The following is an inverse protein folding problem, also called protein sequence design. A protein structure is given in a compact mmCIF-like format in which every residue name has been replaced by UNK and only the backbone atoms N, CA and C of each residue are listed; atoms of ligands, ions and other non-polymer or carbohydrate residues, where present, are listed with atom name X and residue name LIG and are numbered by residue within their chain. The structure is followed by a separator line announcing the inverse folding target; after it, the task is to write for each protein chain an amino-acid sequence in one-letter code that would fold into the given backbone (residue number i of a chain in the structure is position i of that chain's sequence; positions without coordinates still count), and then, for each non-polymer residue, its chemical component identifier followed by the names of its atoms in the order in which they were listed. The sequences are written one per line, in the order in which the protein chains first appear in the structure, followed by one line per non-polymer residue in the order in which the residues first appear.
data_IF_635907650122
#
_entry.id   IF_635907650122
#
_cell.length_a   1.000
_cell.length_b   1.000
_cell.length_c   1.000
_cell.angle_alpha   90.00
_cell.angle_beta   90.00
_cell.angle_gamma   90.00
#
_symmetry.space_group_name_H-M   'P 1'
#
loop_
_entity.id
_entity.type
_entity.pdbx_description
1 polymer ?
#
# COMPACT_ATOMS: atom_id res chain seq x y z
N UNK A 1 10.73 -18.65 -25.62
CA UNK A 1 9.68 -19.01 -23.88
C UNK A 1 9.81 -18.02 -23.55
N UNK A 2 8.82 -17.45 -22.87
CA UNK A 2 8.63 -16.32 -22.15
C UNK A 2 9.11 -16.03 -20.79
N UNK A 3 9.74 -14.73 -20.75
CA UNK A 3 10.78 -14.50 -19.54
C UNK A 3 9.81 -13.39 -18.67
N UNK A 4 10.43 -13.05 -17.21
CA UNK A 4 9.65 -12.07 -16.37
C UNK A 4 10.51 -10.83 -17.35
N UNK A 5 11.16 -10.70 -17.86
CA UNK A 5 11.10 -9.01 -18.34
C UNK A 5 9.78 -9.02 -19.30
N UNK A 6 9.75 -9.92 -20.34
CA UNK A 6 8.68 -10.00 -21.27
C UNK A 6 8.03 -9.57 -20.88
N UNK A 7 7.19 -10.14 -19.79
CA UNK A 7 6.13 -10.29 -18.99
C UNK A 7 5.89 -8.59 -18.58
N UNK A 8 7.04 -7.51 -17.42
CA UNK A 8 6.83 -6.94 -16.83
C UNK A 8 6.58 -5.87 -17.95
N UNK A 9 7.59 -5.71 -19.02
CA UNK A 9 7.53 -4.69 -20.65
C UNK A 9 6.29 -4.58 -20.93
N UNK A 10 5.60 -6.30 -21.29
CA UNK A 10 4.35 -5.78 -21.20
C UNK A 10 3.08 -5.10 -20.62
N UNK A 11 3.31 -5.07 -19.32
CA UNK A 11 2.59 -4.60 -18.00
C UNK A 11 2.86 -2.69 -18.32
N UNK A 12 3.34 -2.81 -18.44
CA UNK A 12 4.54 -1.27 -18.32
C UNK A 12 3.63 -0.83 -19.91
N UNK A 13 4.01 -1.54 -20.88
CA UNK A 13 3.38 -1.20 -22.31
C UNK A 13 2.34 -1.04 -22.63
N UNK A 14 1.46 -2.03 -22.30
CA UNK A 14 -0.40 -2.29 -22.68
C UNK A 14 -1.25 -0.99 -22.43
N UNK A 15 -1.58 -0.61 -23.11
CA UNK A 15 -2.29 0.46 -22.94
C UNK A 15 -4.05 -0.23 -21.85
N UNK A 16 -4.40 -1.41 -22.63
CA UNK A 16 -5.87 -1.24 -22.54
C UNK A 16 -5.83 -2.85 -21.59
N UNK A 17 -5.22 -4.12 -22.56
CA UNK A 17 -5.38 -5.31 -22.22
C UNK A 17 -4.84 -6.25 -21.84
N UNK A 18 -4.77 -6.62 -20.72
CA UNK A 18 -3.56 -7.39 -19.79
C UNK A 18 -4.13 -8.58 -20.06
N UNK A 19 -3.96 -9.60 -20.86
CA UNK A 19 -4.18 -10.92 -20.92
C UNK A 19 -3.15 -11.79 -21.45
N UNK A 20 -2.98 -12.90 -21.21
CA UNK A 20 -2.26 -13.85 -21.69
C UNK A 20 -2.32 -14.21 -23.52
N UNK A 21 -3.77 -13.81 -23.77
CA UNK A 21 -3.61 -13.86 -25.62
C UNK A 21 -3.10 -12.80 -26.13
N UNK A 22 -3.46 -11.41 -25.26
CA UNK A 22 -2.89 -9.93 -25.71
C UNK A 22 -1.37 -10.14 -25.93
N UNK A 23 -0.63 -10.38 -24.76
CA UNK A 23 0.81 -10.66 -25.23
C UNK A 23 1.68 -11.58 -25.51
N UNK A 24 0.46 -12.64 -26.34
CA UNK A 24 1.12 -13.99 -27.28
C UNK A 24 1.25 -12.98 -28.71
N UNK A 25 0.21 -12.42 -28.53
CA UNK A 25 -0.14 -11.46 -29.89
C UNK A 25 1.28 -10.49 -30.61
N UNK A 26 2.26 -10.14 -29.20
CA UNK A 26 3.11 -9.28 -29.84
C UNK A 26 4.41 -9.47 -29.50
N UNK A 27 4.47 -10.91 -29.35
CA UNK A 27 5.42 -11.73 -29.09
C UNK A 27 5.57 -12.97 -30.46
N UNK A 28 7.02 -13.10 -31.07
CA UNK A 28 7.00 -13.71 -31.68
C UNK A 28 6.78 -15.42 -31.46
N UNK A 29 6.56 -16.62 -31.90
CA UNK A 29 6.93 -17.67 -31.52
C UNK A 29 6.42 -18.19 -30.16
N UNK A 30 5.17 -17.36 -29.48
CA UNK A 30 4.68 -17.21 -28.25
C UNK A 30 3.28 -18.02 -28.29
N UNK A 31 2.82 -18.83 -27.78
CA UNK A 31 1.43 -18.85 -27.56
C UNK A 31 0.67 -17.81 -26.16
N UNK A 32 -0.32 -18.31 -26.16
CA UNK A 32 -0.97 -17.73 -24.48
C UNK A 32 -1.19 -18.86 -23.77
N UNK A 33 -0.60 -20.42 -23.98
CA UNK A 33 -0.53 -21.08 -23.18
C UNK A 33 0.84 -20.85 -22.44
N UNK A 34 1.74 -20.57 -23.25
CA UNK A 34 3.10 -20.15 -22.62
C UNK A 34 4.09 -19.27 -21.87
N UNK A 35 2.50 -18.19 -21.87
CA UNK A 35 2.33 -17.37 -21.23
C UNK A 35 1.56 -17.63 -19.60
N UNK A 36 0.40 -18.37 -19.88
CA UNK A 36 -0.23 -18.94 -18.89
C UNK A 36 1.25 -19.69 -18.02
N UNK A 37 1.95 -20.79 -18.72
CA UNK A 37 2.72 -21.66 -18.45
C UNK A 37 3.58 -20.69 -17.41
N UNK A 38 4.82 -19.72 -18.09
CA UNK A 38 5.07 -18.68 -17.38
C UNK A 38 4.25 -18.47 -15.82
N UNK A 39 3.20 -17.70 -15.77
CA UNK A 39 2.51 -17.23 -14.61
C UNK A 39 2.51 -18.69 -13.34
N UNK A 40 2.46 -19.94 -13.97
CA UNK A 40 2.12 -20.77 -13.02
C UNK A 40 3.62 -21.43 -12.75
N UNK A 41 4.36 -21.63 -13.35
CA UNK A 41 6.04 -22.40 -12.72
C UNK A 41 6.77 -21.06 -12.20
N UNK A 42 6.52 -19.79 -12.39
CA UNK A 42 7.44 -18.89 -11.33
C UNK A 42 7.18 -19.11 -9.87
N UNK A 43 7.83 -18.75 -9.45
CA UNK A 43 7.65 -18.50 -7.91
C UNK A 43 8.09 -16.62 -7.18
N UNK A 44 7.74 -16.01 -7.86
CA UNK A 44 8.39 -14.64 -7.54
C UNK A 44 7.09 -14.32 -6.12
N UNK A 45 8.23 -13.37 -5.29
CA UNK A 45 8.28 -13.41 -3.83
C UNK A 45 8.21 -11.69 -3.70
N UNK A 46 8.04 -11.24 -2.57
CA UNK A 46 8.27 -10.22 -2.12
C UNK A 46 9.61 -9.33 -1.94
N UNK A 47 10.42 -10.71 -1.54
CA UNK A 47 11.90 -11.23 -1.27
C UNK A 47 12.53 -10.44 -3.02
N UNK A 48 11.88 -11.06 -3.85
CA UNK A 48 12.91 -10.54 -5.41
C UNK A 48 12.17 -8.95 -5.64
N UNK A 49 11.60 -8.33 -5.08
CA UNK A 49 11.18 -6.38 -4.77
C UNK A 49 12.05 -6.04 -3.95
N UNK A 50 12.61 -6.53 -2.59
CA UNK A 50 13.56 -6.16 -1.87
C UNK A 50 14.87 -5.78 -2.22
N UNK A 51 15.47 -7.01 -3.33
CA UNK A 51 16.53 -6.98 -3.73
C UNK A 51 16.92 -5.96 -4.48
N UNK A 52 15.72 -5.50 -5.16
CA UNK A 52 15.90 -4.10 -6.22
C UNK A 52 15.63 -2.58 -5.38
N UNK A 53 14.97 -3.07 -4.82
CA UNK A 53 14.38 -2.11 -3.49
C UNK A 53 15.49 -1.31 -2.97
N UNK A 54 16.31 -2.40 -2.03
CA UNK A 54 17.43 -1.88 -1.43
C UNK A 54 18.55 -1.18 -1.89
N UNK A 55 18.66 -1.27 -2.65
CA UNK A 55 20.30 -0.20 -3.08
C UNK A 55 19.38 1.62 -3.42
N UNK A 56 17.94 1.40 -3.60
CA UNK A 56 17.45 2.38 -3.83
C UNK A 56 17.15 3.74 -2.66
N UNK A 57 16.82 2.65 -1.38
CA UNK A 57 16.33 3.52 -0.49
C UNK A 57 17.66 4.58 0.54
N UNK A 58 16.91 5.25 0.61
CA UNK A 58 17.66 6.69 1.56
C UNK A 58 17.20 6.06 3.43
N UNK A 59 17.66 5.37 3.74
CA UNK A 59 17.54 4.34 5.05
C UNK A 59 18.16 5.49 6.35
N UNK A 60 17.31 5.75 7.12
CA UNK A 60 18.33 6.53 8.51
C UNK A 60 16.63 6.77 9.73
N UNK A 61 17.68 6.61 10.47
CA UNK A 61 16.15 6.46 11.81
C UNK A 61 15.63 7.66 11.61
N UNK A 62 15.46 8.85 10.49
CA UNK A 62 14.32 9.74 10.76
C UNK A 62 13.62 9.41 9.73
N UNK A 63 13.38 8.13 8.83
CA UNK A 63 12.77 7.53 7.51
C UNK A 63 11.30 6.73 8.23
N UNK A 64 10.45 6.80 7.95
CA UNK A 64 9.66 6.11 8.32
C UNK A 64 8.93 4.64 7.45
N UNK A 65 8.49 3.78 8.43
CA UNK A 65 7.62 2.71 7.18
C UNK A 65 5.96 3.13 7.49
N UNK A 66 5.47 2.52 7.11
CA UNK A 66 3.99 2.65 6.60
C UNK A 66 3.24 1.39 6.27
N UNK A 67 2.39 0.82 6.66
CA UNK A 67 1.49 -0.40 6.62
C UNK A 67 0.39 0.01 7.04
N UNK A 68 -0.14 -0.23 5.46
CA UNK A 68 -1.91 -0.69 4.92
C UNK A 68 -1.71 -1.85 3.80
N UNK A 69 -2.99 -2.06 3.36
CA UNK A 69 -3.74 -2.87 2.54
C UNK A 69 -4.61 -2.20 1.53
N UNK A 70 -4.67 -2.80 0.59
CA UNK A 70 -5.31 -2.75 -0.58
C UNK A 70 -6.13 -3.60 -1.14
N UNK A 71 -7.48 -3.73 -1.62
CA UNK A 71 -7.97 -5.13 -2.71
C UNK A 71 -7.89 -4.62 -3.87
N UNK A 72 -7.46 -5.47 -4.35
CA UNK A 72 -7.36 -5.73 -6.07
C UNK A 72 -8.99 -6.58 -6.48
N UNK A 73 -9.86 -5.23 -6.76
CA UNK A 73 -10.83 -5.55 -7.38
C UNK A 73 -11.42 -6.66 -8.32
N UNK A 74 -12.08 -7.95 -8.13
CA UNK A 74 -12.08 -8.70 -9.37
C UNK A 74 -13.66 -9.25 -9.07
N UNK A 75 -14.35 -8.11 -9.32
CA UNK A 75 -16.20 -8.15 -9.59
C UNK A 75 -16.89 -9.36 -10.15
N UNK A 76 -16.19 -10.11 -11.03
CA UNK A 76 -16.33 -10.66 -12.51
C UNK A 76 -15.99 -12.13 -11.89
N UNK A 77 -14.98 -12.24 -11.02
CA UNK A 77 -13.94 -13.47 -10.53
C UNK A 77 -15.39 -14.65 -9.75
N UNK A 78 -16.34 -15.50 -10.38
CA UNK A 78 -16.44 -16.73 -10.30
C UNK A 78 -15.67 -18.19 -9.15
N UNK A 79 -14.82 -18.18 -9.65
CA UNK A 79 -13.13 -19.19 -9.23
C UNK A 79 -12.05 -19.16 -9.64
N UNK A 80 -11.90 -18.12 -8.24
CA UNK A 80 -10.52 -18.17 -8.01
C UNK A 80 -9.88 -18.00 -6.99
N UNK A 81 -8.82 -18.29 -6.74
CA UNK A 81 -7.88 -19.52 -5.44
C UNK A 81 -7.89 -17.89 -4.79
N UNK A 82 -7.81 -16.90 -4.65
CA UNK A 82 -7.25 -16.10 -4.30
C UNK A 82 -8.50 -15.23 -3.55
N UNK A 83 -9.68 -15.20 -4.37
CA UNK A 83 -10.62 -14.04 -4.36
C UNK A 83 -11.69 -14.13 -3.14
N UNK A 84 -11.48 -13.23 -2.56
CA UNK A 84 -12.94 -13.35 -1.11
C UNK A 84 -13.42 -12.25 -0.99
N UNK A 85 -14.35 -12.13 -0.40
CA UNK A 85 -15.53 -10.93 -0.25
C UNK A 85 -14.95 -10.13 1.17
N UNK A 86 -14.45 -9.14 0.84
CA UNK A 86 -13.74 -8.11 1.84
C UNK A 86 -14.10 -6.80 1.85
N UNK A 87 -13.92 -5.84 3.09
CA UNK A 87 -14.01 -4.24 2.59
C UNK A 87 -12.97 -3.71 1.97
N UNK A 88 -13.39 -2.57 0.98
CA UNK A 88 -12.54 -2.17 0.28
C UNK A 88 -12.94 -0.68 0.46
N UNK A 89 -11.77 0.34 1.18
CA UNK A 89 -12.46 1.59 1.82
C UNK A 89 -12.11 2.23 0.13
N UNK A 90 -11.08 1.60 -1.26
CA UNK A 90 -11.12 2.98 -2.40
C UNK A 90 -12.81 2.14 -2.96
N UNK A 91 -12.85 1.52 -2.52
CA UNK A 91 -14.98 1.26 -3.13
C UNK A 91 -16.03 1.10 -2.45
N UNK A 92 -15.89 1.91 -0.69
CA UNK A 92 -16.65 2.28 -0.28
C UNK A 92 -17.32 1.30 0.47
N UNK A 93 -16.94 -0.29 0.44
CA UNK A 93 -18.15 -0.95 0.56
C UNK A 93 -17.28 -2.67 -0.02
N UNK A 94 -18.25 -3.90 0.41
CA UNK A 94 -17.85 -4.90 0.41
C UNK A 94 -17.55 -5.38 -0.87
N UNK A 95 -16.33 -6.18 -0.79
CA UNK A 95 -15.89 -6.37 -2.62
C UNK A 95 -15.04 -7.98 -2.94
N UNK A 96 -15.51 -8.48 -4.16
CA UNK A 96 -14.85 -9.30 -4.44
C UNK A 96 -13.56 -9.23 -4.57
N UNK A 97 -12.28 -9.53 -4.36
CA UNK A 97 -10.93 -8.96 -4.49
C UNK A 97 -9.98 -10.37 -3.82
N UNK A 98 -8.13 -9.93 -3.78
CA UNK A 98 -7.25 -10.23 -3.50
C UNK A 98 -6.89 -9.07 -2.67
N UNK A 99 -6.76 -9.11 -1.24
CA UNK A 99 -6.46 -8.62 -0.54
C UNK A 99 -4.68 -8.81 -0.03
N UNK A 100 -4.02 -6.99 -0.43
CA UNK A 100 -2.60 -7.33 -0.28
C UNK A 100 -1.95 -6.36 1.12
N UNK A 101 -1.73 -6.74 1.99
CA UNK A 101 -0.78 -5.89 3.05
C UNK A 101 0.27 -5.51 2.63
N UNK A 102 1.07 -4.20 2.31
CA UNK A 102 1.64 -3.11 2.20
C UNK A 102 2.84 -2.95 3.48
N UNK A 103 4.01 -3.50 3.47
CA UNK A 103 5.05 -1.96 4.10
C UNK A 103 5.70 -1.00 3.00
N UNK A 104 5.95 -0.32 3.04
CA UNK A 104 6.15 1.04 2.67
C UNK A 104 7.41 1.72 3.53
N UNK A 105 8.68 1.59 2.92
CA UNK A 105 9.46 2.55 3.39
C UNK A 105 9.58 3.95 2.87
N UNK A 106 9.79 4.99 3.58
CA UNK A 106 9.78 6.59 3.51
C UNK A 106 10.92 7.62 3.73
N UNK A 107 11.42 8.53 2.85
CA UNK A 107 12.75 9.62 3.40
C UNK A 107 11.32 10.59 3.85
N UNK A 108 10.34 10.73 3.34
CA UNK A 108 9.51 11.83 3.30
C UNK A 108 9.41 12.70 2.00
N UNK A 109 10.08 12.38 0.98
CA UNK A 109 10.17 12.88 -0.30
C UNK A 109 10.30 11.39 -1.47
N UNK A 110 10.54 10.48 -1.12
CA UNK A 110 10.43 9.21 -1.75
C UNK A 110 9.70 7.86 -1.15
N UNK A 111 9.09 7.33 -2.05
CA UNK A 111 8.64 6.08 -0.87
C UNK A 111 8.85 4.82 -1.99
N UNK A 112 9.17 3.48 -1.17
CA UNK A 112 9.49 2.44 -1.79
C UNK A 112 8.69 1.05 -0.91
N UNK A 113 8.33 -0.18 -1.76
CA UNK A 113 7.53 -1.13 -0.94
C UNK A 113 8.88 -1.86 -0.99
N UNK A 114 8.78 -2.17 0.44
CA UNK A 114 10.11 -3.28 0.88
C UNK A 114 9.35 -4.62 1.22
N UNK A 115 8.12 -4.63 1.39
CA UNK A 115 7.46 -6.40 1.39
C UNK A 115 5.72 -5.83 0.98
N UNK A 116 5.62 -7.17 0.69
CA UNK A 116 3.53 -7.29 0.78
C UNK A 116 3.35 -8.77 0.33
N UNK A 117 2.30 -8.64 1.81
CA UNK A 117 1.77 -9.50 1.84
C UNK A 117 0.22 -10.17 1.13
N UNK A 118 0.05 -11.00 -0.01
CA UNK A 118 -1.33 -11.48 -0.09
C UNK A 118 -1.96 -12.57 0.87
N UNK A 119 -3.17 -11.70 1.46
CA UNK A 119 -4.21 -12.02 2.38
C UNK A 119 -4.44 -13.38 1.83
N UNK A 120 -4.44 -14.71 2.64
CA UNK A 120 -5.11 -15.73 2.18
C UNK A 120 -5.24 -16.84 3.72
N UNK A 121 -6.03 -15.89 4.23
CA UNK A 121 -6.20 -16.84 5.63
C UNK A 121 -6.67 -18.48 5.69
N UNK A 122 -7.50 -18.71 4.29
CA UNK A 122 -7.58 -20.15 4.54
C UNK A 122 -6.66 -20.94 3.81
N UNK A 123 -5.48 -20.81 3.92
CA UNK A 123 -4.70 -21.41 2.98
C UNK A 123 -3.39 -21.25 4.29
N UNK A 124 -3.15 -20.41 4.74
CA UNK A 124 -2.21 -20.02 6.12
C UNK A 124 -2.24 -19.69 6.89
N UNK A 125 -3.51 -20.05 7.25
CA UNK A 125 -3.89 -19.02 8.76
C UNK A 125 -4.16 -17.52 9.44
N UNK A 126 -2.96 -17.26 8.82
CA UNK A 126 -2.77 -15.47 8.76
C UNK A 126 -3.76 -14.87 8.59
N UNK A 127 -3.96 -13.73 9.42
CA UNK A 127 -4.37 -12.83 9.62
C UNK A 127 -4.02 -11.26 9.05
N UNK A 128 -4.38 -10.20 8.67
CA UNK A 128 -3.79 -9.43 8.26
C UNK A 128 -2.79 -8.37 9.02
N UNK A 129 -3.49 -8.69 10.46
CA UNK A 129 -2.59 -8.53 11.94
C UNK A 129 -1.44 -9.12 11.98
N UNK A 130 -1.68 -10.60 11.74
CA UNK A 130 -0.15 -11.21 11.61
C UNK A 130 0.54 -11.29 10.84
N UNK A 131 0.38 -10.49 9.42
CA UNK A 131 1.47 -9.86 8.10
C UNK A 131 1.99 -9.27 8.57
N UNK A 132 0.85 -8.40 9.25
CA UNK A 132 1.44 -6.65 9.83
C UNK A 132 2.97 -6.59 10.66
N UNK A 133 2.92 -7.93 11.60
CA UNK A 133 3.80 -8.29 12.67
C UNK A 133 5.01 -8.99 11.84
N UNK A 134 4.63 -9.82 10.95
CA UNK A 134 5.92 -10.38 10.85
C UNK A 134 6.73 -9.59 9.65
N UNK A 135 5.72 -8.74 8.90
CA UNK A 135 6.74 -7.75 8.08
C UNK A 135 7.49 -6.95 8.88
N UNK A 136 6.87 -6.34 9.96
CA UNK A 136 7.73 -5.24 10.85
C UNK A 136 8.91 -6.34 11.65
N UNK A 137 8.67 -7.06 11.62
CA UNK A 137 9.64 -7.90 12.41
C UNK A 137 11.42 -7.94 11.42
N UNK A 138 10.70 -9.05 10.12
CA UNK A 138 11.50 -8.81 8.86
C UNK A 138 11.91 -7.85 8.44
N UNK A 139 11.51 -6.52 8.44
CA UNK A 139 12.09 -5.26 8.37
C UNK A 139 13.40 -4.26 9.07
N UNK A 140 12.92 -5.23 10.67
CA UNK A 140 13.88 -4.60 11.56
C UNK A 140 14.85 -5.64 11.80
N UNK A 141 14.77 -6.77 11.74
CA UNK A 141 15.92 -7.99 11.71
C UNK A 141 16.66 -8.78 10.83
N UNK A 142 15.80 -8.83 9.46
CA UNK A 142 16.21 -9.47 8.32
C UNK A 142 16.85 -8.65 7.24
N UNK A 143 16.20 -7.28 7.05
CA UNK A 143 16.33 -6.26 6.16
C UNK A 143 16.87 -5.13 7.04
N UNK A 144 17.21 -5.04 8.51
CA UNK A 144 17.82 -3.96 8.60
C UNK A 144 17.37 -2.74 8.62
N UNK A 145 16.19 -2.58 8.52
CA UNK A 145 15.46 -0.79 8.39
C UNK A 145 15.91 -0.36 9.13
N UNK A 146 16.52 0.80 9.13
CA UNK A 146 16.93 1.54 10.16
C UNK A 146 16.06 2.97 10.73
N UNK A 147 14.56 2.83 9.93
CA UNK A 147 13.54 3.93 10.44
C UNK A 147 12.94 3.24 11.69
N UNK A 148 12.54 4.19 12.64
CA UNK A 148 12.80 3.82 14.25
C UNK A 148 10.88 4.42 13.64
N UNK A 149 10.22 5.12 12.95
CA UNK A 149 8.75 5.54 12.78
C UNK A 149 8.27 4.36 12.24
N UNK A 150 6.99 4.18 12.42
CA UNK A 150 6.14 3.00 12.02
C UNK A 150 4.29 4.60 11.60
N UNK A 151 3.92 4.02 10.53
CA UNK A 151 2.80 5.03 10.64
C UNK A 151 1.38 3.52 10.16
N UNK A 152 0.22 3.51 10.10
CA UNK A 152 -0.55 2.55 10.11
C UNK A 152 -2.31 3.27 10.62
N UNK A 153 -2.92 2.75 9.87
CA UNK A 153 -4.52 3.07 10.02
C UNK A 153 -5.02 2.24 11.53
N UNK A 154 -6.39 2.51 11.82
CA UNK A 154 -6.52 2.29 13.25
C UNK A 154 -7.32 0.73 12.79
N UNK A 155 -7.35 0.21 11.66
CA UNK A 155 -7.23 -1.19 11.92
C UNK A 155 -5.90 -1.96 12.05
N UNK A 156 -5.07 -1.80 11.85
CA UNK A 156 -3.72 -2.05 12.65
C UNK A 156 -3.53 -2.08 13.85
N UNK A 157 -5.01 -1.00 14.47
CA UNK A 157 -3.75 -0.32 16.18
C UNK A 157 -4.16 -1.34 17.02
N UNK A 158 -4.46 -2.81 17.28
CA UNK A 158 -4.44 -4.21 17.94
C UNK A 158 -3.37 -3.91 19.11
N UNK A 159 -4.02 -4.29 20.50
CA UNK A 159 -2.89 -4.11 21.23
C UNK A 159 -1.18 -4.79 21.34
N UNK A 160 -1.56 -6.18 20.31
CA UNK A 160 -0.75 -6.80 20.28
C UNK A 160 0.00 -5.79 19.45
N UNK A 161 -0.10 -5.39 18.04
CA UNK A 161 0.99 -4.27 17.41
C UNK A 161 1.41 -3.12 18.08
N UNK A 162 0.81 -2.64 18.91
CA UNK A 162 1.10 -1.76 19.75
C UNK A 162 2.71 -1.98 20.52
N UNK A 163 1.86 -3.38 21.03
CA UNK A 163 2.87 -4.16 22.23
C UNK A 163 4.47 -4.38 20.99
N UNK A 164 4.15 -4.84 20.10
CA UNK A 164 5.00 -5.30 19.12
C UNK A 164 6.30 -3.81 18.84
N UNK A 165 5.42 -3.43 18.37
CA UNK A 165 6.13 -1.38 18.00
C UNK A 165 6.84 -0.99 19.14
N UNK A 166 6.26 -0.81 20.47
CA UNK A 166 7.06 -0.45 21.54
C UNK A 166 8.09 -1.18 21.92
N UNK A 167 7.62 -2.58 21.45
CA UNK A 167 8.99 -3.38 22.49
C UNK A 167 10.29 -3.34 20.62
N UNK A 168 9.99 -3.05 20.04
CA UNK A 168 11.21 -3.03 18.89
C UNK A 168 11.92 -1.88 19.26
N UNK A 169 11.28 -0.70 19.93
CA UNK A 169 11.90 0.63 20.35
C UNK A 169 11.86 1.88 18.96
N UNK A 170 10.41 1.31 18.33
CA UNK A 170 9.91 2.06 17.51
C UNK A 170 8.88 3.18 18.15
N UNK A 171 8.44 4.32 17.39
CA UNK A 171 7.88 5.16 17.70
C UNK A 171 6.40 4.99 17.13
N UNK A 172 5.08 4.55 17.22
CA UNK A 172 4.16 4.51 16.13
C UNK A 172 3.18 5.89 16.49
N UNK A 173 2.49 6.43 14.89
CA UNK A 173 1.65 7.04 14.61
C UNK A 173 0.70 6.49 13.80
N UNK A 174 -0.81 6.14 14.54
CA UNK A 174 -1.96 5.49 14.34
C UNK A 174 -3.20 6.30 14.71
N UNK A 175 -4.20 6.23 13.59
CA UNK A 175 -5.18 7.39 14.46
C UNK A 175 -6.40 6.02 14.86
N UNK A 176 -7.04 6.51 16.14
CA UNK A 176 -8.07 5.63 16.59
C UNK A 176 -9.45 6.46 16.12
N UNK A 177 -10.41 4.51 16.01
CA UNK A 177 -11.64 4.64 16.02
C UNK A 177 -12.55 5.77 16.74
N UNK A 178 -13.25 6.48 16.44
CA UNK A 178 -14.30 7.36 17.49
C UNK A 178 -14.99 6.72 18.87
N UNK A 179 -15.04 5.78 18.28
CA UNK A 179 -15.83 4.58 19.78
C UNK A 179 -14.87 3.83 20.72
N UNK A 180 -13.55 4.22 20.57
CA UNK A 180 -12.76 3.89 21.28
C UNK A 180 -12.73 4.68 22.61
N UNK A 181 -12.55 3.68 24.03
CA UNK A 181 -12.26 4.40 25.10
C UNK A 181 -10.82 4.45 25.32
N UNK A 182 -10.16 5.62 26.43
CA UNK A 182 -9.32 5.49 27.00
C UNK A 182 -9.57 5.94 28.34
N UNK A 183 -8.51 5.92 28.88
CA UNK A 183 -8.56 6.91 30.95
C UNK A 183 -7.58 7.74 30.77
N UNK A 184 -8.11 9.09 31.78
CA UNK A 184 -6.58 10.28 31.67
C UNK A 184 -6.24 10.05 33.09
N UNK A 185 -6.57 8.79 34.17
CA UNK A 185 -6.06 8.50 35.32
C UNK A 185 -6.72 7.32 35.58
N UNK A 186 -6.28 6.83 36.83
CA UNK A 186 -6.98 5.73 37.66
C UNK A 186 -8.46 5.68 38.17
N UNK A 187 -8.34 6.70 38.51
CA UNK A 187 -9.64 7.07 39.27
C UNK A 187 -10.98 7.25 38.08
N UNK A 188 -10.79 7.82 36.99
CA UNK A 188 -11.38 8.32 36.01
C UNK A 188 -12.03 7.12 34.93
N UNK A 189 -11.76 5.94 35.45
CA UNK A 189 -11.89 5.23 34.78
C UNK A 189 -12.20 5.22 33.21
N UNK A 190 -12.68 4.71 32.12
CA UNK A 190 -12.62 4.75 30.84
C UNK A 190 -13.78 5.14 30.14
N UNK A 191 -13.73 6.58 29.44
CA UNK A 191 -14.63 7.49 29.00
C UNK A 191 -14.12 7.80 27.27
N UNK A 192 -15.44 7.86 26.83
CA UNK A 192 -15.56 8.61 25.25
C UNK A 192 -14.29 9.66 24.42
N UNK A 193 -14.24 9.54 23.87
CA UNK A 193 -12.52 10.46 23.33
C UNK A 193 -13.12 11.59 23.25
N UNK A 194 -14.61 11.92 22.62
CA UNK A 194 -15.39 13.07 22.90
C UNK A 194 -15.47 13.92 24.21
N UNK A 195 -15.90 13.21 25.55
CA UNK A 195 -16.08 13.59 26.53
C UNK A 195 -15.05 13.79 27.30
N UNK A 196 -13.83 13.83 26.25
CA UNK A 196 -12.34 14.55 27.11
C UNK A 196 -12.54 16.10 27.00
N UNK A 197 -11.89 16.87 28.39
CA UNK A 197 -11.95 18.39 28.02
C UNK A 197 -10.93 18.56 27.88
N UNK A 198 -11.19 19.05 26.47
CA UNK A 198 -10.04 19.84 25.03
C UNK A 198 -9.67 21.04 25.34
N UNK A 199 -9.02 21.58 26.53
CA UNK A 199 -8.36 22.68 26.76
C UNK A 199 -7.44 23.69 25.86
N UNK A 200 -7.22 24.19 25.75
CA UNK A 200 -5.67 25.32 24.83
C UNK A 200 -4.53 23.95 24.21
N UNK A 201 -4.08 23.98 26.03
CA UNK A 201 -2.62 23.19 25.71
C UNK A 201 -2.84 21.64 25.29
N UNK A 202 -3.95 20.87 25.36
CA UNK A 202 -4.46 19.39 25.21
C UNK A 202 -4.56 19.72 23.70
N UNK A 203 -5.52 20.64 23.55
CA UNK A 203 -5.76 20.49 21.44
C UNK A 203 -4.05 20.77 20.85
N UNK A 204 -3.07 21.78 21.67
CA UNK A 204 -1.92 21.72 21.31
C UNK A 204 -0.76 20.66 21.47
N UNK A 205 -1.03 20.11 22.48
CA UNK A 205 0.17 19.61 22.66
C UNK A 205 0.09 17.90 23.21
N UNK A 206 -1.74 17.55 22.80
CA UNK A 206 -2.32 16.05 23.21
C UNK A 206 -2.41 16.08 24.72
N UNK A 207 -2.70 14.54 24.95
CA UNK A 207 -2.96 14.33 26.30
C UNK A 207 -2.55 13.04 26.69
N UNK A 208 -1.80 12.94 27.82
CA UNK A 208 -1.54 11.19 27.95
C UNK A 208 -2.88 10.48 28.41
N UNK A 209 -3.14 9.19 27.87
CA UNK A 209 -3.93 8.37 27.87
C UNK A 209 -3.36 7.17 28.08
N UNK A 210 -4.58 6.18 28.74
CA UNK A 210 -4.10 4.70 28.77
C UNK A 210 -5.46 3.58 28.02
N UNK A 211 -4.99 3.03 27.23
CA UNK A 211 -6.12 2.39 25.97
C UNK A 211 -6.37 0.93 27.03
N UNK A 212 -7.18 0.22 27.29
CA UNK A 212 -7.40 -0.90 27.39
C UNK A 212 -6.09 -1.89 26.79
N UNK A 213 -5.79 -2.87 27.29
CA UNK A 213 -4.75 -4.08 27.64
C UNK A 213 -3.75 -3.32 27.10
N UNK A 214 -3.26 -2.30 26.80
CA UNK A 214 -2.19 -2.17 25.81
C UNK A 214 -1.37 -1.27 27.49
N UNK A 215 0.34 -2.15 27.48
CA UNK A 215 0.99 -1.71 28.90
C UNK A 215 1.14 -0.86 29.30
N UNK A 216 1.41 0.32 28.29
CA UNK A 216 1.74 1.75 28.71
C UNK A 216 0.70 2.84 28.19
N UNK A 217 1.20 3.74 28.88
CA UNK A 217 0.56 5.02 28.17
C UNK A 217 1.11 5.45 26.86
N UNK A 218 -0.15 6.36 26.26
CA UNK A 218 -0.10 7.07 24.77
C UNK A 218 -0.22 8.35 25.03
N UNK A 219 0.19 9.06 23.82
CA UNK A 219 -0.19 10.31 23.68
C UNK A 219 -1.38 10.51 22.53
N UNK A 220 -2.38 11.03 22.93
CA UNK A 220 -3.51 11.27 22.05
C UNK A 220 -3.68 12.42 21.74
N UNK A 221 -4.11 12.87 20.43
CA UNK A 221 -3.78 14.45 19.55
C UNK A 221 -5.25 14.43 19.11
N UNK A 222 -5.90 15.36 19.09
CA UNK A 222 -6.81 15.61 18.18
C UNK A 222 -7.11 16.37 17.04
N UNK A 223 -7.16 15.72 16.28
CA UNK A 223 -6.63 16.34 14.71
C UNK A 223 -8.28 17.09 13.86
N UNK A 224 -7.81 18.02 13.66
CA UNK A 224 -9.12 18.81 13.05
C UNK A 224 -8.86 18.92 11.44
N UNK A 225 -9.32 17.94 10.52
CA UNK A 225 -9.30 17.92 8.82
C UNK A 225 -9.92 18.91 8.43
N UNK A 226 -9.54 19.65 7.47
CA UNK A 226 -10.27 21.16 6.44
C UNK A 226 -11.47 20.47 6.44
N UNK A 227 -12.07 19.26 6.41
CA UNK A 227 -13.59 18.98 6.28
C UNK A 227 -14.03 19.53 7.12
N UNK A 228 -13.71 19.76 8.65
CA UNK A 228 -14.29 19.51 9.96
C UNK A 228 -14.65 18.21 10.62
N UNK A 229 -13.91 17.12 9.83
CA UNK A 229 -13.83 15.58 10.32
C UNK A 229 -12.56 15.85 11.46
N UNK A 230 -12.71 15.27 12.47
CA UNK A 230 -12.03 14.72 13.54
C UNK A 230 -11.34 13.43 13.34
N UNK A 231 -9.97 13.53 13.71
CA UNK A 231 -9.11 12.70 12.93
C UNK A 231 -8.41 12.20 15.13
N UNK A 232 -8.21 11.12 15.27
CA UNK A 232 -7.64 10.91 16.56
C UNK A 232 -6.47 10.22 16.48
N UNK A 233 -5.47 10.50 16.79
CA UNK A 233 -4.25 9.91 16.73
C UNK A 233 -3.05 10.17 17.64
N UNK A 234 -3.09 8.60 18.02
CA UNK A 234 -2.08 8.30 19.23
C UNK A 234 -0.50 7.93 18.63
N UNK A 235 0.05 8.25 19.59
CA UNK A 235 1.66 7.97 19.06
C UNK A 235 2.23 7.27 20.75
N UNK A 236 3.48 6.69 20.93
CA UNK A 236 4.36 6.29 22.23
C UNK A 236 5.44 7.09 21.62
N UNK A 237 5.37 8.14 21.32
CA UNK A 237 6.82 8.98 21.06
C UNK A 237 6.65 9.72 22.62
N UNK A 238 8.30 10.21 23.36
CA UNK A 238 8.45 10.46 24.26
C UNK A 238 8.86 12.12 24.31
N UNK A 239 9.47 12.05 23.03
CA UNK A 239 9.43 13.33 22.79
C UNK A 239 8.47 14.47 22.55
N UNK A 240 8.45 15.41 23.33
CA UNK A 240 7.26 16.77 23.13
C UNK A 240 7.26 17.21 21.67
N UNK A 241 6.07 16.93 21.23
CA UNK A 241 5.19 16.97 20.03
C UNK A 241 3.91 18.20 19.93
N UNK A 242 3.99 18.95 18.75
CA UNK A 242 2.32 19.68 18.74
C UNK A 242 1.84 18.96 17.98
N UNK A 243 0.10 19.18 18.29
CA UNK A 243 -0.41 18.88 17.01
C UNK A 243 -0.27 18.63 15.94
N UNK A 244 0.27 19.72 14.90
CA UNK A 244 1.30 20.01 13.78
C UNK A 244 2.10 19.20 13.43
N UNK A 245 3.22 19.20 14.14
CA UNK A 245 4.14 17.90 14.35
C UNK A 245 3.53 16.78 13.77
N UNK A 246 2.65 16.01 14.60
CA UNK A 246 1.83 15.33 14.14
C UNK A 246 1.18 14.79 13.20
N UNK A 247 0.38 15.92 12.71
CA UNK A 247 0.34 16.17 11.25
C UNK A 247 0.70 15.44 10.35
N UNK A 248 2.22 16.50 10.48
CA UNK A 248 3.10 16.34 9.54
C UNK A 248 3.57 14.84 9.33
N UNK A 249 3.95 14.07 10.43
CA UNK A 249 4.10 12.74 10.46
C UNK A 249 2.95 11.92 9.94
N UNK A 250 1.89 12.14 10.54
CA UNK A 250 0.62 11.43 9.53
C UNK A 250 0.75 11.55 8.08
N UNK A 251 0.70 12.48 7.40
CA UNK A 251 0.82 12.99 6.27
C UNK A 251 1.28 11.69 5.46
N UNK A 252 2.68 11.71 5.71
CA UNK A 252 3.29 10.47 5.00
C UNK A 252 2.89 9.29 4.99
N UNK A 253 1.73 9.02 5.90
CA UNK A 253 0.94 7.99 5.65
C UNK A 253 0.38 7.81 4.12
N UNK A 254 -0.29 9.02 3.58
CA UNK A 254 -0.76 8.94 2.14
C UNK A 254 0.07 8.90 1.09
N UNK A 255 1.52 8.32 1.79
CA UNK A 255 2.48 7.94 0.09
C UNK A 255 1.81 6.04 0.20
N UNK A 256 1.25 5.24 0.87
CA UNK A 256 0.66 4.19 0.72
C UNK A 256 -0.49 4.26 -0.09
N UNK A 257 -1.59 5.52 0.11
CA UNK A 257 -2.16 5.38 -0.71
C UNK A 257 -1.73 5.71 -2.32
N UNK A 258 -0.74 6.37 -2.00
CA UNK A 258 -0.85 6.66 -3.79
C UNK A 258 0.21 5.85 -4.21
N UNK A 259 0.85 4.50 -3.66
CA UNK A 259 1.28 3.37 -4.08
C UNK A 259 -0.17 2.28 -4.47
N UNK A 260 -0.59 2.63 -4.06
CA UNK A 260 -2.04 1.58 -3.88
C UNK A 260 -2.47 2.14 -5.56
N UNK A 261 -2.56 3.09 -5.76
CA UNK A 261 -3.44 3.80 -6.82
C UNK A 261 -2.84 3.64 -8.21
N UNK A 262 -1.43 4.32 -7.74
CA UNK A 262 -0.25 3.86 -9.12
C UNK A 262 -0.48 2.20 -9.52
N UNK A 263 -0.16 1.34 -8.36
CA UNK A 263 -0.20 -0.23 -8.87
C UNK A 263 -1.66 -0.32 -9.43
N UNK A 264 -2.86 0.05 -9.41
CA UNK A 264 -4.05 -0.32 -9.88
C UNK A 264 -3.89 0.54 -11.72
N UNK A 265 -3.34 1.84 -11.51
CA UNK A 265 -3.70 2.60 -12.60
C UNK A 265 -2.20 2.25 -13.77
N UNK A 266 -1.21 1.67 -13.24
CA UNK A 266 -0.21 2.11 -14.32
C UNK A 266 0.55 0.48 -14.50
N UNK A 267 -0.14 -0.84 -13.56
CA UNK A 267 0.36 -2.29 -13.72
C UNK A 267 -0.59 -3.20 -14.49
N UNK A 268 -2.48 -2.60 -14.35
CA UNK A 268 -2.46 -3.15 -14.42
C UNK A 268 -3.42 -4.79 -13.48
N UNK A 269 -2.82 -4.21 -12.06
CA UNK A 269 -2.68 -5.72 -10.70
C UNK A 269 -3.69 -5.89 -10.67
N UNK A 270 -5.07 -5.26 -11.18
CA UNK A 270 -6.48 -5.79 -11.02
C UNK A 270 -7.08 -6.56 -12.23
N UNK A 271 -6.02 -6.56 -13.08
CA UNK A 271 -6.65 -7.33 -14.54
C UNK A 271 -5.93 -8.96 -15.02
N UNK A 272 -5.33 -9.19 -14.30
CA UNK A 272 -5.22 -10.88 -14.36
C UNK A 272 -6.28 -12.03 -14.38
N UNK A 273 -6.56 -12.82 -14.70
CA UNK A 273 -7.59 -13.16 -14.93
C UNK A 273 -7.29 -14.73 -14.80
N UNK A 274 -6.17 -14.93 -14.45
CA UNK A 274 -5.83 -16.68 -14.07
C UNK A 274 -6.55 -17.00 -13.08
N UNK A 275 -6.66 -18.03 -12.97
CA UNK A 275 -7.88 -18.55 -11.76
C UNK A 275 -6.88 -19.11 -10.60
N UNK A 276 -5.49 -19.49 -11.01
CA UNK A 276 -4.66 -20.30 -9.86
C UNK A 276 -4.02 -19.63 -9.32
N UNK A 277 -3.83 -19.67 -7.82
CA UNK A 277 -3.49 -18.68 -6.77
C UNK A 277 -1.77 -18.53 -7.18
N UNK A 278 -0.96 -19.18 -8.00
CA UNK A 278 0.05 -19.26 -8.13
C UNK A 278 0.46 -17.89 -9.40
N UNK A 279 -0.30 -18.15 -10.20
CA UNK A 279 -0.25 -17.52 -11.28
C UNK A 279 -1.24 -15.93 -10.74
N UNK A 280 -2.13 -15.85 -10.44
CA UNK A 280 -2.14 -14.51 -9.39
C UNK A 280 -0.80 -13.80 -8.61
N UNK A 281 -0.37 -14.46 -7.79
CA UNK A 281 0.65 -13.71 -6.44
C UNK A 281 1.32 -13.29 -8.11
N UNK A 282 2.14 -14.45 -9.16
CA UNK A 282 3.24 -14.19 -9.78
C UNK A 282 2.83 -12.80 -10.56
N UNK A 283 1.78 -12.31 -11.01
CA UNK A 283 1.07 -11.55 -11.62
C UNK A 283 1.32 -10.60 -10.73
N UNK A 284 0.90 -10.44 -9.42
CA UNK A 284 1.60 -9.21 -8.18
C UNK A 284 2.24 -8.85 -8.08
N UNK A 285 3.61 -9.42 -8.07
CA UNK A 285 4.70 -9.58 -7.89
C UNK A 285 5.18 -8.89 -9.43
N UNK A 286 4.52 -9.70 -10.20
CA UNK A 286 5.34 -8.44 -11.41
C UNK A 286 4.98 -7.40 -11.67
N UNK A 287 3.66 -6.88 -11.29
CA UNK A 287 3.06 -5.60 -10.86
C UNK A 287 3.70 -4.42 -9.81
N UNK A 288 4.53 -5.07 -8.99
CA UNK A 288 5.45 -4.54 -8.18
C UNK A 288 6.81 -4.43 -8.84
N UNK A 289 7.13 -5.31 -9.61
CA UNK A 289 8.59 -4.99 -10.26
C UNK A 289 8.03 -3.78 -11.48
N UNK A 290 6.82 -3.99 -12.34
CA UNK A 290 7.13 -2.79 -13.32
C UNK A 290 6.20 -1.57 -13.02
N UNK A 291 6.03 -1.40 -11.48
CA UNK A 291 6.31 -0.22 -10.28
C UNK A 291 7.01 0.56 -10.44
N UNK A 292 8.26 -0.52 -9.74
CA UNK A 292 9.47 0.20 -9.80
C UNK A 292 10.05 0.29 -10.93
N UNK A 293 10.54 -0.16 -11.95
CA UNK A 293 10.63 0.41 -13.43
C UNK A 293 10.61 1.58 -13.75
N UNK A 294 8.99 1.46 -13.49
CA UNK A 294 8.54 3.44 -13.55
C UNK A 294 9.01 4.08 -12.97
N UNK A 295 8.84 3.76 -11.53
CA UNK A 295 9.79 4.99 -10.74
C UNK A 295 10.94 5.32 -10.86
N UNK A 296 11.62 4.35 -10.81
CA UNK A 296 13.37 4.07 -11.45
C UNK A 296 13.46 5.52 -12.49
N UNK A 297 13.11 4.67 -13.77
CA UNK A 297 13.08 5.88 -15.05
C UNK A 297 12.36 7.14 -14.77
N UNK A 298 11.35 7.33 -13.96
CA UNK A 298 10.76 8.53 -13.82
C UNK A 298 11.65 9.69 -13.21
N UNK A 299 11.89 8.90 -11.87
CA UNK A 299 13.05 9.75 -11.18
C UNK A 299 14.32 10.02 -12.33
N UNK A 300 14.99 9.21 -12.97
CA UNK A 300 16.21 9.54 -13.74
C UNK A 300 16.23 10.79 -14.38
N UNK A 301 14.65 10.91 -14.66
CA UNK A 301 13.87 11.63 -15.95
C UNK A 301 13.82 12.81 -15.39
N UNK A 302 13.46 13.09 -13.96
CA UNK A 302 13.19 14.18 -13.30
C UNK A 302 11.23 14.33 -13.66
N UNK A 303 10.32 13.65 -14.16
CA UNK A 303 9.17 13.29 -14.31
C UNK A 303 8.13 12.28 -13.21
N UNK A 304 6.99 12.69 -13.80
CA UNK A 304 6.07 11.83 -12.71
C UNK A 304 5.63 9.94 -13.47
N UNK A 305 5.59 9.38 -12.58
CA UNK A 305 5.32 8.25 -13.24
C UNK A 305 4.18 8.02 -14.32
N UNK A 306 3.36 8.93 -13.84
CA UNK A 306 1.97 8.92 -14.97
C UNK A 306 2.64 9.45 -16.46
N UNK A 307 3.37 10.62 -16.13
CA UNK A 307 3.54 11.21 -17.19
C UNK A 307 4.52 10.08 -18.36
N UNK A 308 5.31 9.37 -17.31
CA UNK A 308 6.39 8.36 -18.41
C UNK A 308 5.42 7.18 -18.67
N UNK A 309 4.11 6.86 -18.55
CA UNK A 309 3.71 5.94 -18.83
C UNK A 309 2.81 6.11 -20.06
N UNK A 310 2.24 7.84 -20.18
CA UNK A 310 1.18 8.47 -20.77
C UNK A 310 2.17 8.74 -22.19
N UNK A 311 3.37 9.21 -21.82
CA UNK A 311 4.49 9.57 -23.22
C UNK A 311 4.65 8.25 -23.83
N UNK A 312 4.15 6.93 -23.86
CA UNK A 312 4.61 6.04 -24.77
C UNK A 312 3.72 5.79 -25.85
N UNK A 313 2.21 6.52 -25.44
CA UNK A 313 1.46 6.87 -26.61
C UNK A 313 0.96 7.89 -27.07
N UNK A 314 1.87 9.13 -26.79
CA UNK A 314 1.39 10.57 -27.02
C UNK A 314 1.83 10.42 -28.88
N UNK A 315 3.09 10.02 -28.98
CA UNK A 315 3.42 9.72 -30.49
C UNK A 315 2.41 8.65 -31.48
N UNK A 316 2.21 8.51 -31.06
CA UNK A 316 0.64 7.62 -31.71
C UNK A 316 -0.39 8.28 -31.76
N UNK A 317 -0.83 8.37 -30.42
CA UNK A 317 -2.05 9.73 -30.22
C UNK A 317 -1.98 10.75 -31.15
N UNK A 318 -0.81 11.31 -31.15
CA UNK A 318 -0.59 12.59 -32.29
C UNK A 318 -0.73 12.12 -33.78
N UNK A 319 -0.21 10.79 -34.06
CA UNK A 319 -0.12 10.39 -35.63
C UNK A 319 -1.60 10.56 -35.34
N UNK A 320 -2.65 9.83 -35.39
CA UNK A 320 -4.26 9.29 -35.39
C UNK A 320 -4.71 10.70 -35.33
N UNK A 321 -4.57 11.79 -34.65
CA UNK A 321 -5.40 12.87 -34.74
C UNK A 321 -4.71 13.81 -35.86
N UNK A 322 -3.88 13.27 -36.54
CA UNK A 322 -3.21 14.13 -37.65
C UNK A 322 -3.81 13.47 -39.08
N UNK A 323 -3.93 12.27 -39.23
CA UNK A 323 -4.63 11.20 -39.85
C UNK A 323 -5.26 10.00 -39.33
N UNK A 324 -6.64 10.04 -39.27
CA UNK A 324 -7.24 9.06 -38.46
C UNK A 324 -7.79 8.01 -38.92
N UNK A 325 -6.99 6.52 -38.48
CA UNK A 325 -7.29 5.36 -39.43
C UNK A 325 -9.13 4.92 -39.66
N UNK A 326 -9.84 5.56 -38.32
CA UNK A 326 -11.24 5.92 -38.26
C UNK A 326 -11.80 6.92 -38.20
N UNK A 327 -11.77 7.83 -39.45
CA UNK A 327 -12.37 9.24 -39.21
C UNK A 327 -14.07 9.55 -38.24
N UNK A 328 -13.77 10.64 -37.92
CA UNK A 328 -14.84 11.12 -37.71
C UNK A 328 -16.11 11.13 -38.56
N UNK A 329 -17.44 10.54 -38.40
CA UNK A 329 -18.57 10.96 -39.75
C UNK A 329 -18.84 12.60 -39.60
N UNK A 330 -18.89 12.90 -40.64
CA UNK A 330 -19.44 14.81 -40.66
C UNK A 330 -20.91 14.06 -40.60
N UNK A 331 -21.71 14.86 -39.62
CA UNK A 331 -22.54 15.04 -39.63
C UNK A 331 -23.06 16.24 -40.93
N UNK A 332 -24.04 16.01 -41.83
CA UNK A 332 -24.33 17.02 -42.87
C UNK A 332 -25.59 17.80 -42.05
#
# INVERSE_FOLDING_TARGET
MVTKKDYIEYLISTPVNYTCTNLAKHLDDVSHDAVNDYLHREHLTARHLWQQVKPLLKDSPNACLIVDDSVQAKKHARKMDLVKRQYSGSEGGLVQGIGVVNLVHTDGADYYPIDFRIYAKDMDGKTKNDHFREMVLNAKQDKDIQANTILFDSWYGSWENLKLVQQLEMVFFTTLKSNRLVSLSREDGYIHLGEIDWTDKRLKHGVSVKLKKVPFRVRLFKVVTPNGDIDWIITNSETPLTTHDVQDVDAKRWQVEQLHRELKQLTGIEKCQCRKQRAQRNHIACCYQAWLAIKVKATQLGTTLYAMVHDLLYEFLRAELRDPRIPALETA
#
